data_IF_286193076688
#
_entry.id   IF_286193076688
#
_cell.length_a   1.000
_cell.length_b   1.000
_cell.length_c   1.000
_cell.angle_alpha   90.00
_cell.angle_beta   90.00
_cell.angle_gamma   90.00
#
_symmetry.space_group_name_H-M   'P 1'
#
loop_
_entity.id
_entity.type
_entity.pdbx_description
1 polymer ?
#
# COMPACT_ATOMS: atom_id res chain seq x y z
N UNK A 1 14.30 19.38 -32.27
CA UNK A 1 15.14 18.39 -31.29
C UNK A 1 15.36 18.42 -29.69
N UNK A 2 14.32 18.16 -28.62
CA UNK A 2 15.07 18.69 -27.23
C UNK A 2 14.19 17.84 -26.74
N UNK A 3 15.65 16.68 -25.99
CA UNK A 3 14.76 16.15 -25.28
C UNK A 3 15.97 16.33 -24.07
N UNK A 4 15.55 17.14 -23.21
CA UNK A 4 16.10 17.31 -21.56
C UNK A 4 15.42 16.43 -20.87
N UNK A 5 15.54 15.49 -20.82
CA UNK A 5 14.76 14.25 -19.66
C UNK A 5 15.51 14.62 -18.56
N UNK A 6 14.77 14.72 -17.32
CA UNK A 6 15.44 15.63 -16.11
C UNK A 6 16.04 14.54 -15.41
N UNK A 7 17.38 14.48 -15.13
CA UNK A 7 17.95 12.91 -15.08
C UNK A 7 18.19 13.01 -13.54
N UNK A 8 17.80 14.54 -12.79
CA UNK A 8 18.12 14.59 -11.63
C UNK A 8 16.26 13.94 -10.47
N UNK A 9 15.36 13.63 -11.53
CA UNK A 9 13.72 12.71 -10.55
C UNK A 9 14.37 11.67 -9.99
N UNK A 10 15.22 11.26 -10.35
CA UNK A 10 15.46 9.85 -9.16
C UNK A 10 15.55 10.19 -8.10
N UNK A 11 17.15 11.17 -7.99
CA UNK A 11 17.79 11.45 -6.77
C UNK A 11 17.07 12.34 -6.20
N UNK A 12 15.98 13.33 -6.33
CA UNK A 12 15.25 14.22 -5.43
C UNK A 12 14.16 13.33 -5.20
N UNK A 13 13.68 12.18 -5.55
CA UNK A 13 12.53 11.08 -5.34
C UNK A 13 13.58 10.14 -3.98
N UNK A 14 14.62 10.05 -4.30
CA UNK A 14 15.25 9.29 -3.17
C UNK A 14 16.03 10.23 -2.04
N UNK A 15 16.31 11.42 -2.31
CA UNK A 15 16.15 12.62 -1.26
C UNK A 15 15.11 12.94 -0.62
N UNK A 16 13.69 13.20 -1.27
CA UNK A 16 12.53 13.10 -0.57
C UNK A 16 12.48 11.72 0.66
N UNK A 17 12.86 10.60 -0.06
CA UNK A 17 11.99 9.57 0.89
C UNK A 17 13.46 9.78 2.13
N UNK A 18 14.19 10.07 2.02
CA UNK A 18 15.15 10.14 2.81
C UNK A 18 15.04 10.82 3.90
N UNK A 19 14.49 12.25 3.62
CA UNK A 19 13.94 12.86 4.20
C UNK A 19 13.04 12.71 5.31
N UNK A 20 11.85 12.34 4.35
CA UNK A 20 10.85 11.75 5.42
C UNK A 20 11.60 10.65 6.82
N UNK A 21 12.17 9.30 5.93
CA UNK A 21 12.55 8.33 7.23
C UNK A 21 13.44 9.46 8.27
N UNK A 22 14.15 9.97 7.81
CA UNK A 22 15.28 11.41 9.10
C UNK A 22 14.10 11.56 9.82
N UNK A 23 13.16 12.48 8.95
CA UNK A 23 11.84 12.62 10.40
C UNK A 23 11.23 11.99 10.77
N UNK A 24 11.13 10.86 10.39
CA UNK A 24 9.94 10.02 11.34
C UNK A 24 10.92 9.31 12.21
N UNK A 25 12.06 8.92 12.13
CA UNK A 25 13.12 8.40 12.73
C UNK A 25 13.61 9.24 14.03
N UNK A 26 13.59 10.63 13.86
CA UNK A 26 14.15 11.95 14.35
C UNK A 26 12.77 11.78 15.61
N UNK A 27 11.52 11.54 14.62
CA UNK A 27 10.38 11.81 15.99
C UNK A 27 10.30 10.50 17.11
N UNK A 28 10.64 9.56 16.26
CA UNK A 28 10.81 8.63 17.38
C UNK A 28 12.00 9.05 18.41
N UNK A 29 13.13 9.65 18.56
CA UNK A 29 14.39 9.93 19.65
C UNK A 29 13.85 10.25 20.80
N UNK A 30 12.79 11.52 20.35
CA UNK A 30 12.24 12.58 20.73
C UNK A 30 11.36 12.12 22.31
N UNK A 31 10.77 11.18 21.89
CA UNK A 31 9.60 10.27 22.54
C UNK A 31 9.71 9.42 23.95
N UNK A 32 11.09 9.10 24.10
CA UNK A 32 11.50 8.18 24.87
C UNK A 32 10.35 6.82 24.80
N UNK A 33 10.20 6.61 23.66
CA UNK A 33 9.66 5.56 23.08
C UNK A 33 10.40 4.26 22.47
N UNK A 34 10.31 3.34 23.25
CA UNK A 34 11.23 1.94 22.93
C UNK A 34 11.36 1.96 21.62
N UNK A 35 12.21 2.40 20.49
CA UNK A 35 12.76 2.63 19.73
C UNK A 35 12.87 0.78 19.04
N UNK A 36 12.98 0.16 19.69
CA UNK A 36 13.22 -1.26 19.40
C UNK A 36 11.75 -2.12 19.23
N UNK A 37 11.09 -1.55 20.51
CA UNK A 37 9.72 -2.15 20.03
C UNK A 37 8.95 -1.85 19.52
N UNK A 38 8.86 -0.33 19.04
CA UNK A 38 8.00 0.47 17.82
C UNK A 38 8.67 0.78 16.58
N UNK A 39 9.92 0.81 16.70
CA UNK A 39 10.53 0.87 14.84
C UNK A 39 10.88 -0.09 14.09
N UNK A 40 10.41 -1.99 14.85
CA UNK A 40 10.73 -2.45 14.03
C UNK A 40 10.45 -2.71 12.60
N UNK A 41 8.91 -2.19 13.10
CA UNK A 41 7.84 -2.42 11.40
C UNK A 41 8.52 -1.85 10.43
N UNK A 42 9.82 -0.49 10.67
CA UNK A 42 10.21 0.04 9.57
C UNK A 42 11.17 -0.51 8.86
N UNK A 43 11.39 -1.60 9.26
CA UNK A 43 12.62 -2.97 8.98
C UNK A 43 12.11 -2.94 7.82
N UNK A 44 10.45 -3.39 7.94
CA UNK A 44 9.98 -4.28 6.70
C UNK A 44 9.75 -3.17 5.63
N UNK A 45 9.00 -1.86 6.28
CA UNK A 45 8.21 -0.46 5.18
C UNK A 45 9.75 -0.13 4.50
N UNK A 46 10.70 0.17 4.70
CA UNK A 46 12.05 0.58 4.38
C UNK A 46 12.66 0.02 3.01
N UNK A 47 12.65 -1.57 2.83
CA UNK A 47 12.84 -1.67 2.05
C UNK A 47 11.53 -2.36 1.12
N UNK A 48 10.77 -2.15 1.11
CA UNK A 48 9.18 -2.24 0.29
C UNK A 48 9.18 -0.33 0.19
N UNK A 49 9.84 0.28 0.24
CA UNK A 49 9.61 1.92 -0.23
C UNK A 49 10.92 1.63 -1.02
N UNK A 50 12.01 0.95 -1.28
CA UNK A 50 13.44 0.99 -1.67
C UNK A 50 12.90 0.58 -3.15
N UNK A 51 12.18 -0.77 -3.25
CA UNK A 51 11.26 -1.18 -4.39
C UNK A 51 10.68 -0.05 -5.55
N UNK A 52 9.97 0.80 -4.79
CA UNK A 52 9.33 1.91 -5.61
C UNK A 52 10.36 2.90 -5.93
N UNK A 53 11.45 3.49 -5.41
CA UNK A 53 12.41 4.30 -5.47
C UNK A 53 13.02 3.48 -6.56
N UNK A 54 13.62 2.41 -6.73
CA UNK A 54 13.98 1.37 -7.66
C UNK A 54 13.31 1.17 -9.08
N UNK A 55 12.02 1.36 -8.55
CA UNK A 55 10.85 1.42 -9.96
C UNK A 55 10.73 2.91 -10.43
N UNK A 56 11.00 3.70 -10.00
CA UNK A 56 10.89 5.43 -10.52
C UNK A 56 12.34 5.56 -10.67
N UNK A 57 13.52 5.08 -10.42
CA UNK A 57 14.96 5.47 -10.99
C UNK A 57 14.81 4.70 -12.43
N UNK A 58 14.57 3.13 -12.08
CA UNK A 58 14.62 2.78 -13.47
C UNK A 58 13.69 3.80 -14.58
N UNK A 59 13.15 4.54 -14.51
CA UNK A 59 11.94 5.31 -15.92
C UNK A 59 11.21 4.45 -16.20
N UNK A 60 11.28 4.47 -17.40
CA UNK A 60 10.20 4.01 -18.76
C UNK A 60 10.79 2.54 -19.01
N UNK A 61 11.63 1.68 -18.37
CA UNK A 61 12.35 0.99 -18.89
C UNK A 61 10.98 -0.08 -18.46
N UNK A 62 10.67 -0.69 -20.02
CA UNK A 62 9.92 -1.90 -19.96
C UNK A 62 9.92 -3.08 -18.95
N UNK A 63 9.58 -3.26 -17.83
CA UNK A 63 9.59 -4.55 -16.93
C UNK A 63 9.80 -3.96 -15.60
N UNK A 64 10.56 -2.79 -15.31
CA UNK A 64 11.09 -2.22 -14.02
C UNK A 64 9.80 -1.71 -12.95
N UNK A 65 8.56 -1.59 -14.28
CA UNK A 65 7.40 -1.14 -13.13
C UNK A 65 6.66 -2.09 -12.24
N UNK A 66 6.96 -3.39 -12.78
CA UNK A 66 6.48 -4.75 -11.69
C UNK A 66 6.84 -4.72 -10.40
N UNK A 67 8.38 -3.84 -10.18
CA UNK A 67 8.65 -4.02 -9.11
C UNK A 67 7.56 -3.33 -7.98
N UNK A 68 7.03 -2.91 -8.60
CA UNK A 68 5.37 -2.05 -7.54
C UNK A 68 4.66 -3.24 -7.02
N UNK A 69 4.99 -4.54 -7.48
CA UNK A 69 4.49 -5.59 -6.62
C UNK A 69 4.78 -6.12 -5.52
N UNK A 70 6.24 -6.55 -5.62
CA UNK A 70 6.75 -6.71 -4.02
C UNK A 70 6.90 -5.39 -3.12
N UNK A 71 7.06 -4.10 -4.19
CA UNK A 71 7.17 -3.38 -3.06
C UNK A 71 5.87 -2.36 -2.29
N UNK A 72 4.76 -3.20 -3.31
CA UNK A 72 2.93 -2.90 -2.46
C UNK A 72 2.90 -3.71 -1.24
N UNK A 73 3.52 -4.82 -1.46
CA UNK A 73 3.37 -6.18 -0.60
C UNK A 73 3.66 -6.17 0.82
N UNK A 74 5.59 -5.78 0.18
CA UNK A 74 6.14 -5.57 1.69
C UNK A 74 5.87 -4.22 2.67
N UNK A 75 5.75 -3.09 1.66
CA UNK A 75 5.06 -1.87 2.16
C UNK A 75 3.71 -2.23 2.80
N UNK A 76 2.89 -3.01 2.35
CA UNK A 76 1.51 -3.28 3.19
C UNK A 76 1.96 -4.14 4.39
N UNK A 77 2.89 -4.83 4.19
CA UNK A 77 2.97 -5.66 5.22
C UNK A 77 3.07 -4.83 6.83
N UNK A 78 4.30 -4.04 6.39
CA UNK A 78 4.80 -3.47 7.12
C UNK A 78 3.98 -2.34 7.57
N UNK A 79 3.34 -1.55 6.85
CA UNK A 79 2.15 -0.58 7.91
C UNK A 79 1.14 -1.60 8.52
N UNK A 80 0.67 -2.97 7.76
CA UNK A 80 -0.11 -3.61 8.98
C UNK A 80 0.73 -3.88 10.32
N UNK A 81 1.99 -4.25 10.49
CA UNK A 81 2.91 -4.29 11.38
C UNK A 81 3.15 -3.54 12.31
N UNK A 82 3.02 -2.23 12.03
CA UNK A 82 3.53 -0.72 12.73
C UNK A 82 1.68 -0.67 13.26
N UNK A 83 0.74 -0.75 12.70
CA UNK A 83 -0.44 -0.73 12.84
C UNK A 83 -0.76 -1.83 14.27
N UNK A 84 -0.82 -2.53 14.51
CA UNK A 84 -0.04 -3.97 15.14
C UNK A 84 0.21 -3.34 16.56
N UNK A 85 1.49 -3.18 16.30
CA UNK A 85 2.18 -3.04 17.39
C UNK A 85 2.11 -1.73 18.42
N UNK A 86 1.44 -0.52 17.45
CA UNK A 86 0.69 0.23 18.33
C UNK A 86 -0.82 -0.05 18.88
N UNK A 87 -1.01 -0.81 18.46
CA UNK A 87 -2.79 -0.82 19.07
C UNK A 87 -2.44 -2.14 19.57
N UNK A 88 -1.59 -3.18 19.68
CA UNK A 88 -1.50 -4.67 19.83
C UNK A 88 -2.23 -5.30 20.09
N UNK A 89 -3.15 -4.96 18.50
CA UNK A 89 -4.04 -5.92 17.69
C UNK A 89 -3.59 -6.74 16.73
N UNK A 90 -3.00 -7.66 17.56
CA UNK A 90 -2.24 -8.56 16.50
C UNK A 90 -3.36 -9.59 16.06
N UNK A 91 -4.48 -9.85 16.89
CA UNK A 91 -5.67 -10.30 15.93
C UNK A 91 -6.30 -9.73 14.76
N UNK A 92 -6.08 -8.71 14.24
CA UNK A 92 -6.38 -8.47 12.97
C UNK A 92 -5.92 -8.72 11.96
N UNK A 93 -4.76 -9.70 12.30
CA UNK A 93 -4.12 -10.75 10.74
C UNK A 93 -5.12 -11.72 10.57
N UNK A 94 -6.17 -11.96 11.13
CA UNK A 94 -7.41 -13.02 10.64
C UNK A 94 -8.37 -12.18 9.58
N UNK A 95 -8.22 -10.84 9.68
CA UNK A 95 -9.05 -10.24 8.31
C UNK A 95 -8.32 -9.44 7.61
N UNK A 96 -7.36 -9.15 7.99
CA UNK A 96 -6.49 -8.04 7.37
C UNK A 96 -5.50 -8.29 6.42
N UNK A 97 -5.23 -9.58 6.43
CA UNK A 97 -4.48 -10.61 5.50
C UNK A 97 -4.65 -10.04 4.15
N UNK A 98 -5.86 -10.46 4.01
CA UNK A 98 -6.49 -9.76 2.16
C UNK A 98 -6.12 -8.59 1.72
N UNK A 99 -5.79 -7.10 2.44
CA UNK A 99 -5.31 -6.28 2.37
C UNK A 99 -4.03 -6.34 1.62
N UNK A 100 -3.58 -6.80 2.24
CA UNK A 100 -1.77 -7.60 1.50
C UNK A 100 -1.71 -8.15 0.45
N UNK A 101 -2.41 -9.30 0.61
CA UNK A 101 -2.57 -10.01 -0.59
C UNK A 101 -3.97 -10.89 -0.69
N UNK A 102 -5.09 -10.48 -1.47
CA UNK A 102 -4.56 -9.95 -2.31
C UNK A 102 -4.49 -8.56 -3.42
N UNK A 103 -5.01 -7.56 -2.09
CA UNK A 103 -5.20 -5.84 -2.18
C UNK A 103 -3.75 -5.41 -2.69
N UNK A 104 -2.86 -5.44 -2.15
CA UNK A 104 -1.17 -4.86 -2.37
C UNK A 104 -0.52 -5.34 -3.39
N UNK A 105 -1.04 -6.96 -4.01
CA UNK A 105 -0.45 -7.24 -5.50
C UNK A 105 -1.68 -6.52 -6.37
N UNK A 106 -2.30 -6.29 -6.04
CA UNK A 106 -3.57 -5.68 -6.86
C UNK A 106 -3.15 -4.31 -7.18
N UNK A 107 -2.72 -3.30 -6.25
CA UNK A 107 -2.00 -1.82 -6.19
C UNK A 107 -1.02 -1.94 -6.63
N UNK A 108 -0.01 -2.78 -6.71
CA UNK A 108 1.27 -3.31 -7.54
C UNK A 108 0.90 -2.89 -9.36
N UNK A 109 0.19 -3.99 -9.41
CA UNK A 109 -0.17 -4.16 -10.58
C UNK A 109 -0.76 -3.04 -11.25
N UNK A 110 -1.85 -2.50 -10.63
CA UNK A 110 -1.82 -1.45 -11.24
C UNK A 110 -1.60 0.09 -11.43
N UNK A 111 -0.02 0.15 -10.61
CA UNK A 111 0.77 0.50 -10.64
C UNK A 111 2.03 0.58 -11.95
N UNK A 112 1.94 -0.50 -11.79
CA UNK A 112 2.46 -1.05 -13.42
C UNK A 112 1.76 -1.16 -14.54
N UNK A 113 0.49 -1.08 -14.71
CA UNK A 113 0.28 -1.69 -15.37
C UNK A 113 -0.39 -0.33 -16.24
N UNK A 114 -0.55 1.21 -15.38
CA UNK A 114 -0.17 2.31 -15.41
C UNK A 114 0.36 3.04 -16.12
N UNK A 115 2.55 2.41 -15.38
CA UNK A 115 3.43 2.70 -16.28
C UNK A 115 3.52 2.34 -17.46
N UNK A 116 3.37 0.88 -17.96
CA UNK A 116 3.41 0.52 -19.29
C UNK A 116 2.56 0.77 -20.19
N UNK A 117 1.62 1.53 -19.49
CA UNK A 117 0.40 1.66 -21.20
C UNK A 117 -0.52 0.36 -20.68
N UNK A 118 -0.17 -1.02 -19.84
CA UNK A 118 -1.26 -2.48 -20.63
C UNK A 118 -2.58 -2.47 -19.75
N UNK A 119 -3.31 -1.78 -19.98
CA UNK A 119 -4.69 -1.88 -19.79
C UNK A 119 -5.35 -2.78 -19.52
N UNK A 120 -5.10 -4.31 -19.32
CA UNK A 120 -5.05 -5.58 -19.04
C UNK A 120 -4.59 -5.58 -17.32
N UNK A 121 -3.65 -5.50 -17.77
CA UNK A 121 -2.55 -5.85 -16.16
C UNK A 121 -3.05 -5.00 -15.17
N UNK A 122 -3.38 -3.44 -15.33
CA UNK A 122 -4.38 -2.08 -14.74
C UNK A 122 -5.64 -2.62 -14.78
N UNK A 123 -6.07 -3.42 -15.15
CA UNK A 123 -7.59 -3.70 -15.05
C UNK A 123 -7.93 -5.06 -13.73
N UNK A 124 -6.94 -5.76 -13.93
CA UNK A 124 -6.36 -6.61 -13.12
C UNK A 124 -5.99 -6.47 -12.12
N UNK A 125 -5.35 -5.31 -11.93
CA UNK A 125 -4.63 -4.73 -10.33
C UNK A 125 -5.88 -4.02 -9.92
N UNK A 126 -6.98 -3.27 -10.32
CA UNK A 126 -7.90 -3.02 -9.89
C UNK A 126 -8.92 -3.88 -8.99
N UNK A 127 -9.09 -4.60 -10.02
CA UNK A 127 -10.28 -6.20 -9.39
C UNK A 127 -9.47 -6.70 -8.32
N UNK A 128 -7.72 -7.16 -8.74
CA UNK A 128 -7.71 -7.48 -7.18
C UNK A 128 -7.63 -6.50 -5.91
N UNK A 129 -7.42 -5.70 -6.30
CA UNK A 129 -7.58 -4.25 -5.16
C UNK A 129 -8.65 -4.18 -4.77
N UNK A 130 -9.71 -4.42 -5.75
CA UNK A 130 -11.12 -4.40 -4.99
C UNK A 130 -11.53 -5.58 -4.36
N UNK A 131 -11.07 -6.71 -4.75
CA UNK A 131 -11.65 -8.49 -3.87
C UNK A 131 -10.91 -8.43 -2.61
N UNK A 132 -9.34 -7.23 -2.41
CA UNK A 132 -9.02 -7.87 -1.52
C UNK A 132 -9.34 -6.79 -0.27
N UNK A 133 -9.86 -5.45 -0.74
CA UNK A 133 -10.90 -4.54 0.19
C UNK A 133 -12.20 -5.50 0.64
N UNK A 134 -12.75 -6.06 -0.41
CA UNK A 134 -13.97 -6.93 0.24
C UNK A 134 -13.67 -7.85 1.02
N UNK A 135 -13.05 -8.71 0.81
CA UNK A 135 -12.22 -9.83 1.48
C UNK A 135 -12.22 -9.49 2.90
N UNK A 136 -11.52 -8.46 2.90
CA UNK A 136 -10.85 -7.65 4.25
C UNK A 136 -12.33 -7.38 5.17
N UNK A 137 -13.31 -6.58 4.70
CA UNK A 137 -14.53 -6.40 5.18
C UNK A 137 -15.66 -7.53 5.79
N UNK A 138 -14.99 -8.68 4.51
CA UNK A 138 -16.09 -9.44 4.86
C UNK A 138 -15.17 -10.25 5.71
N UNK A 139 -14.38 -10.74 5.72
CA UNK A 139 -13.36 -10.90 6.83
C UNK A 139 -13.72 -10.81 8.18
N UNK A 140 -13.37 -9.73 8.52
CA UNK A 140 -13.65 -8.39 9.83
C UNK A 140 -14.91 -8.97 10.42
N UNK A 141 -16.05 -8.26 9.57
CA UNK A 141 -17.29 -9.44 9.94
C UNK A 141 -17.66 -10.49 10.47
N UNK A 142 -17.24 -11.27 9.43
CA UNK A 142 -17.43 -12.82 10.03
C UNK A 142 -16.70 -12.97 11.11
N UNK A 143 -15.05 -12.48 11.13
CA UNK A 143 -14.14 -13.03 12.89
C UNK A 143 -14.50 -12.44 13.91
N UNK A 144 -14.68 -10.73 13.55
CA UNK A 144 -14.95 -10.20 14.70
C UNK A 144 -16.35 -9.95 15.38
N UNK A 145 -17.23 -9.74 14.27
CA UNK A 145 -18.78 -9.78 14.72
C UNK A 145 -19.17 -11.41 14.80
N UNK A 146 -19.18 -12.06 14.02
CA UNK A 146 -19.60 -13.60 14.05
C UNK A 146 -19.16 -14.85 14.52
N UNK A 147 -17.80 -14.60 15.01
CA UNK A 147 -16.77 -16.09 15.24
C UNK A 147 -17.02 -15.34 17.11
N UNK A 148 -16.66 -13.83 16.84
CA UNK A 148 -15.77 -13.17 18.26
C UNK A 148 -14.19 -13.31 18.16
N UNK A 149 -13.96 -13.01 17.49
CA UNK A 149 -12.12 -13.37 17.07
C UNK A 149 -11.52 -12.60 16.78
N UNK A 150 -10.65 -11.67 16.65
CA UNK A 150 -10.35 -10.46 15.83
C UNK A 150 -10.37 -8.77 17.07
N UNK A 151 -10.11 -9.16 18.22
CA UNK A 151 -10.23 -7.98 18.80
C UNK A 151 -11.15 -7.00 19.11
N UNK A 152 -11.24 -5.68 18.70
CA UNK A 152 -12.25 -4.48 18.57
C UNK A 152 -12.09 -4.35 17.02
N UNK A 153 -12.39 -5.32 15.96
CA UNK A 153 -11.92 -4.98 14.73
C UNK A 153 -10.82 -3.74 14.39
N UNK A 154 -11.69 -3.39 13.04
CA UNK A 154 -10.20 -1.83 12.49
C UNK A 154 -10.68 -0.96 13.15
N UNK A 155 -11.29 -0.77 14.07
CA UNK A 155 -11.60 0.46 15.19
C UNK A 155 -12.40 1.58 14.37
N UNK A 156 -12.63 2.39 15.33
CA UNK A 156 -13.57 3.38 14.73
C UNK A 156 -13.16 4.61 13.58
N UNK A 157 -11.56 4.71 13.60
CA UNK A 157 -11.52 5.39 12.50
C UNK A 157 -10.75 4.85 10.93
N UNK A 158 -10.36 3.34 11.46
CA UNK A 158 -10.45 2.53 10.22
C UNK A 158 -11.46 2.25 9.00
N UNK A 159 -12.97 2.17 10.38
CA UNK A 159 -13.63 1.47 9.77
C UNK A 159 -14.88 2.96 9.35
N UNK A 160 -14.03 4.32 9.21
CA UNK A 160 -14.25 5.20 8.77
C UNK A 160 -13.69 5.27 7.30
N UNK A 161 -12.02 5.01 7.04
CA UNK A 161 -11.13 4.94 6.06
C UNK A 161 -12.29 4.29 4.98
N UNK A 162 -12.27 2.99 5.37
CA UNK A 162 -12.33 1.58 4.38
C UNK A 162 -14.04 1.85 3.56
N UNK A 163 -14.97 2.33 4.41
CA UNK A 163 -15.99 2.82 3.43
C UNK A 163 -15.73 4.20 2.20
N UNK A 164 -14.92 4.95 2.66
CA UNK A 164 -14.68 6.25 1.82
C UNK A 164 -13.66 5.09 0.89
N UNK A 165 -12.59 4.69 1.36
CA UNK A 165 -12.12 3.92 0.54
C UNK A 165 -12.57 2.97 -0.73
N UNK A 166 -13.18 2.12 0.11
CA UNK A 166 -14.05 1.77 -1.32
C UNK A 166 -15.47 2.34 -2.16
N UNK A 167 -15.80 3.52 -1.90
CA UNK A 167 -16.62 3.86 -1.94
C UNK A 167 -15.39 4.78 -3.42
N UNK A 168 -14.34 5.48 -3.22
CA UNK A 168 -13.60 5.65 -3.90
C UNK A 168 -12.92 4.67 -5.23
N UNK A 169 -12.55 3.98 -4.57
CA UNK A 169 -12.54 2.83 -5.54
C UNK A 169 -13.65 2.68 -6.28
N UNK A 170 -14.93 2.30 -6.36
CA UNK A 170 -16.22 2.02 -6.73
C UNK A 170 -16.39 2.63 -7.94
N UNK A 171 -16.16 4.52 -7.35
CA UNK A 171 -16.32 5.24 -8.44
C UNK A 171 -15.56 4.96 -9.45
N UNK A 172 -13.80 4.91 -9.33
CA UNK A 172 -12.57 4.73 -9.91
C UNK A 172 -12.85 3.77 -10.97
N UNK A 173 -13.65 2.41 -10.30
CA UNK A 173 -14.02 1.05 -11.15
C UNK A 173 -14.73 1.80 -12.43
N UNK A 174 -16.19 2.91 -12.32
CA UNK A 174 -17.51 2.76 -12.50
C UNK A 174 -17.09 4.09 -13.35
N UNK A 175 -15.94 4.95 -13.28
CA UNK A 175 -15.40 6.07 -14.14
C UNK A 175 -14.33 5.35 -15.10
N UNK A 176 -13.15 4.34 -15.25
CA UNK A 176 -12.61 3.67 -15.81
C UNK A 176 -13.21 2.97 -16.92
N UNK A 177 -14.38 2.54 -16.85
CA UNK A 177 -15.70 1.80 -17.57
C UNK A 177 -16.05 2.81 -18.72
N UNK A 178 -16.70 3.95 -18.00
CA UNK A 178 -16.93 5.03 -18.92
C UNK A 178 -16.50 5.08 -20.69
N UNK A 179 -15.03 5.81 -20.31
CA UNK A 179 -14.01 5.94 -21.33
C UNK A 179 -14.44 4.91 -22.22
N UNK A 180 -14.81 3.75 -22.28
CA UNK A 180 -14.88 2.92 -23.49
C UNK A 180 -15.78 2.56 -24.27
N UNK A 181 -16.93 3.68 -23.66
CA UNK A 181 -18.51 3.50 -24.25
C UNK A 181 -18.69 5.29 -25.33
N UNK A 182 -17.60 5.73 -25.63
CA UNK A 182 -17.71 6.92 -26.01
C UNK A 182 -16.47 7.22 -27.07
#
# INVERSE_FOLDING_TARGET
MNATGNRNAPMVVFGVFLVVLGIVLFGFQFWDVDIIGLGWPLFVIVPGLLFFVGMVAGGRQTGLSYLAIPGSVITSVGLLLAYQNITGDWQSWSYAWSLVAPGAVGLGLLIAGTREGEPAVRRTGGWLLGVGLLFALIGEWVFVRLIGIGGNGFGPVVESIVPAGLIVAGLFVIFSRGKRAA
#
